data_IF_753168341081
#
_entry.id   IF_753168341081
#
_cell.length_a   1.000
_cell.length_b   1.000
_cell.length_c   1.000
_cell.angle_alpha   90.00
_cell.angle_beta   90.00
_cell.angle_gamma   90.00
#
_symmetry.space_group_name_H-M   'P 1'
#
loop_
_entity.id
_entity.type
_entity.pdbx_description
1 polymer ?
#
# COMPACT_ATOMS: atom_id res chain seq x y z
N UNK A 1 -0.35 -22.41 -10.45
CA UNK A 1 -0.78 -22.06 -11.52
C UNK A 1 -0.17 -20.39 -11.51
N UNK A 2 0.20 -19.64 -12.46
CA UNK A 2 0.48 -18.29 -12.19
C UNK A 2 -0.80 -17.35 -12.48
N UNK A 3 -1.47 -16.33 -11.59
CA UNK A 3 -2.57 -15.58 -12.13
C UNK A 3 -1.97 -14.14 -12.61
N UNK A 4 -2.39 -13.95 -13.77
CA UNK A 4 -2.28 -12.61 -14.50
C UNK A 4 -2.76 -11.41 -13.93
N UNK A 5 -2.21 -11.15 -13.02
CA UNK A 5 -2.49 -9.31 -12.43
C UNK A 5 -1.90 -8.07 -13.29
N UNK A 6 -2.79 -7.86 -14.37
CA UNK A 6 -2.29 -6.70 -15.65
C UNK A 6 -3.43 -5.32 -14.93
N UNK A 7 -3.98 -5.07 -13.67
CA UNK A 7 -5.31 -4.27 -13.75
C UNK A 7 -5.22 -3.95 -12.15
N UNK A 8 -5.63 -3.11 -11.56
CA UNK A 8 -6.00 -2.94 -9.84
C UNK A 8 -7.20 -3.71 -9.85
N UNK A 9 -8.07 -4.10 -10.32
CA UNK A 9 -9.60 -5.31 -9.93
C UNK A 9 -8.79 -6.31 -10.11
N UNK A 10 -7.74 -6.62 -10.97
CA UNK A 10 -7.35 -8.04 -10.74
C UNK A 10 -6.68 -7.91 -9.58
N UNK A 11 -5.54 -6.75 -9.21
CA UNK A 11 -4.85 -6.75 -7.70
C UNK A 11 -5.76 -7.47 -6.53
N UNK A 12 -6.79 -5.99 -6.59
CA UNK A 12 -7.83 -6.38 -5.82
C UNK A 12 -8.44 -7.81 -5.38
N UNK A 13 -8.98 -8.66 -6.50
CA UNK A 13 -9.17 -9.79 -6.20
C UNK A 13 -8.18 -11.09 -5.54
N UNK A 14 -6.85 -10.75 -6.21
CA UNK A 14 -5.55 -11.28 -5.55
C UNK A 14 -5.35 -11.66 -4.25
N UNK A 15 -5.84 -9.78 -3.89
CA UNK A 15 -5.45 -9.71 -2.51
C UNK A 15 -7.18 -9.90 -1.44
N UNK A 16 -8.23 -10.19 -2.14
CA UNK A 16 -8.97 -10.84 -1.28
C UNK A 16 -8.91 -12.48 -1.24
N UNK A 17 -8.65 -13.60 -2.39
CA UNK A 17 -7.86 -14.40 -2.33
C UNK A 17 -7.05 -14.70 -1.37
N UNK A 18 -5.83 -13.80 -1.49
CA UNK A 18 -4.58 -14.30 0.10
C UNK A 18 -5.17 -13.87 1.04
N UNK A 19 -6.62 -12.92 1.68
CA UNK A 19 -6.89 -12.77 2.47
C UNK A 19 -7.85 -14.17 3.00
N UNK A 20 -8.63 -14.58 2.12
CA UNK A 20 -9.14 -15.89 2.46
C UNK A 20 -8.53 -16.83 2.99
N UNK A 21 -7.32 -17.43 2.48
CA UNK A 21 -6.68 -18.20 3.01
C UNK A 21 -5.66 -17.68 3.96
N UNK A 22 -5.65 -16.73 4.66
CA UNK A 22 -4.65 -16.61 5.75
C UNK A 22 -6.01 -16.16 6.90
N UNK A 23 -7.37 -16.15 6.63
CA UNK A 23 -8.22 -15.71 7.59
C UNK A 23 -9.19 -17.37 7.65
N UNK A 24 -9.20 -18.23 7.36
CA UNK A 24 -9.82 -19.84 7.31
C UNK A 24 -8.37 -20.09 6.74
N UNK A 25 -7.26 -20.76 7.76
CA UNK A 25 -6.87 -21.85 8.35
C UNK A 25 -7.30 -23.20 8.04
N UNK A 26 -8.57 -23.88 7.39
CA UNK A 26 -8.58 -24.65 7.25
C UNK A 26 -7.93 -25.92 7.61
N UNK A 27 -8.16 -27.34 7.71
CA UNK A 27 -7.24 -28.47 8.20
C UNK A 27 -6.69 -28.95 6.63
N UNK A 28 -6.53 -27.65 5.47
CA UNK A 28 -6.14 -28.13 4.55
C UNK A 28 -4.51 -27.40 4.11
N UNK A 29 -3.50 -27.97 4.99
CA UNK A 29 -2.60 -27.73 4.87
C UNK A 29 -1.97 -29.13 3.43
N UNK A 30 -2.32 -28.49 2.78
CA UNK A 30 -1.93 -29.35 1.26
C UNK A 30 -0.89 -28.89 0.66
N UNK A 31 0.30 -29.15 0.49
CA UNK A 31 1.53 -28.59 -0.34
C UNK A 31 1.21 -27.86 -1.68
N UNK A 32 0.02 -27.91 -2.19
CA UNK A 32 -0.26 -27.48 -3.52
C UNK A 32 -1.23 -25.95 -2.86
N UNK A 33 -1.98 -26.07 -1.53
CA UNK A 33 -2.48 -24.98 -1.17
C UNK A 33 -1.18 -23.91 -1.16
N UNK A 34 -0.12 -24.47 -0.17
CA UNK A 34 0.88 -23.43 0.03
C UNK A 34 1.83 -23.03 -0.97
N UNK A 35 1.81 -23.87 -2.33
CA UNK A 35 2.46 -23.58 -3.88
C UNK A 35 1.79 -22.46 -4.04
N UNK A 36 0.37 -22.81 -3.74
CA UNK A 36 -0.53 -21.62 -4.50
C UNK A 36 -0.68 -20.08 -3.73
N UNK A 37 -0.59 -20.08 -2.61
CA UNK A 37 -0.45 -19.23 -1.67
C UNK A 37 0.86 -18.19 -2.55
N UNK A 38 1.56 -19.56 -2.14
CA UNK A 38 3.55 -18.55 -2.72
C UNK A 38 4.06 -17.97 -3.84
N UNK A 39 2.57 -18.40 -4.93
CA UNK A 39 2.51 -18.07 -5.88
C UNK A 39 1.78 -16.79 -6.14
N UNK A 40 0.71 -16.54 -5.66
CA UNK A 40 0.06 -15.49 -5.56
C UNK A 40 0.72 -15.17 -4.57
N UNK A 41 1.28 -14.34 -4.29
CA UNK A 41 2.54 -13.45 -2.96
C UNK A 41 2.97 -13.13 -4.23
N UNK A 42 3.92 -13.86 -5.22
CA UNK A 42 4.75 -13.58 -6.14
C UNK A 42 4.20 -12.78 -6.98
N UNK A 43 3.04 -13.54 -7.91
CA UNK A 43 2.62 -12.35 -8.89
C UNK A 43 1.82 -11.17 -7.96
N UNK A 44 1.35 -10.83 -7.12
CA UNK A 44 0.94 -9.57 -6.32
C UNK A 44 2.50 -8.74 -6.10
N UNK A 45 3.58 -9.46 -6.22
CA UNK A 45 5.17 -8.58 -5.90
C UNK A 45 5.50 -7.83 -7.09
N UNK A 46 5.52 -9.31 -8.20
CA UNK A 46 5.97 -8.75 -9.70
C UNK A 46 4.66 -7.81 -10.57
N UNK A 47 3.47 -7.71 -10.22
CA UNK A 47 2.27 -6.52 -10.39
C UNK A 47 2.96 -5.00 -9.95
N UNK A 48 2.96 -5.24 -8.54
CA UNK A 48 3.43 -4.37 -7.72
C UNK A 48 4.61 -3.28 -8.02
N UNK A 49 5.61 -4.42 -8.60
CA UNK A 49 7.17 -4.24 -8.59
C UNK A 49 7.09 -3.97 -10.41
N UNK A 50 6.26 -3.67 -11.06
CA UNK A 50 6.19 -2.88 -12.41
C UNK A 50 5.68 -1.82 -12.34
N UNK A 51 6.31 -0.48 -12.29
CA UNK A 51 5.88 0.44 -12.95
C UNK A 51 4.86 1.32 -12.18
N UNK A 52 4.17 0.88 -10.84
CA UNK A 52 3.50 1.73 -9.87
C UNK A 52 4.25 2.34 -9.04
N UNK A 53 4.05 3.83 -9.34
CA UNK A 53 4.06 5.12 -8.57
C UNK A 53 3.49 4.63 -7.34
N UNK A 54 2.42 3.60 -6.85
CA UNK A 54 1.97 3.45 -5.89
C UNK A 54 2.19 2.19 -5.59
N UNK A 55 2.83 1.68 -4.17
CA UNK A 55 3.36 0.59 -3.65
C UNK A 55 2.08 0.33 -2.25
N UNK A 56 1.05 0.22 -2.70
CA UNK A 56 -0.16 0.20 -1.33
C UNK A 56 0.87 -1.13 -0.59
N UNK A 57 1.36 -0.86 0.38
CA UNK A 57 2.02 -1.51 1.44
C UNK A 57 0.88 -2.52 2.30
N UNK A 58 -0.28 -2.18 2.22
CA UNK A 58 -1.43 -3.20 3.27
C UNK A 58 -2.68 -1.86 3.10
N UNK A 59 -4.16 -2.29 2.37
CA UNK A 59 -5.17 -2.34 1.82
C UNK A 59 -5.94 -2.92 3.08
N UNK A 60 -6.48 -2.32 4.20
CA UNK A 60 -7.84 -2.52 4.81
C UNK A 60 -9.33 -1.82 4.46
N UNK A 61 -10.43 -2.47 4.89
CA UNK A 61 -11.84 -1.95 4.59
C UNK A 61 -11.79 -0.92 3.86
N UNK A 62 -11.53 -0.04 4.68
CA UNK A 62 -11.81 1.71 4.68
C UNK A 62 -10.45 2.89 4.88
N UNK A 63 -9.05 1.74 4.56
CA UNK A 63 -7.57 2.36 4.79
C UNK A 63 -6.89 1.54 4.29
N UNK A 64 -5.64 2.41 3.91
CA UNK A 64 -4.56 1.72 3.19
C UNK A 64 -3.55 2.57 3.83
N UNK A 65 -2.39 2.04 3.05
CA UNK A 65 -0.99 2.91 3.77
C UNK A 65 -0.10 2.22 2.57
N UNK A 66 0.31 3.63 1.51
CA UNK A 66 0.84 3.92 0.77
C UNK A 66 2.59 3.89 1.06
N UNK A 67 3.35 2.95 0.23
CA UNK A 67 5.34 3.04 0.35
C UNK A 67 5.15 4.51 -0.51
N UNK A 68 6.09 5.30 -0.41
CA UNK A 68 5.99 6.94 -1.41
C UNK A 68 7.74 6.81 -0.82
N UNK A 69 8.69 6.98 -2.23
CA UNK A 69 9.66 7.15 -2.18
C UNK A 69 9.71 8.78 -2.48
N UNK A 70 9.93 9.23 -1.70
CA UNK A 70 10.29 10.93 -1.94
C UNK A 70 11.75 11.36 -2.90
N UNK A 71 11.71 12.22 -3.31
CA UNK A 71 12.05 12.70 -4.90
C UNK A 71 13.56 13.15 -4.56
N UNK A 72 14.65 12.75 -5.42
CA UNK A 72 16.07 12.29 -4.91
C UNK A 72 16.66 13.63 -4.19
N UNK A 73 16.57 15.02 -4.82
CA UNK A 73 16.66 16.19 -4.79
C UNK A 73 15.99 16.17 -2.89
N UNK A 74 15.78 15.63 -2.33
CA UNK A 74 15.22 15.47 -1.36
C UNK A 74 16.04 15.07 0.00
N UNK A 75 17.44 14.06 -0.94
CA UNK A 75 18.21 13.06 -0.10
C UNK A 75 18.45 14.22 1.03
N UNK A 76 19.18 14.97 1.20
CA UNK A 76 19.80 15.92 1.90
C UNK A 76 19.03 16.41 2.78
N UNK A 77 17.72 16.55 2.77
CA UNK A 77 16.98 17.33 3.91
C UNK A 77 16.92 16.59 5.17
N UNK A 78 16.38 17.48 5.96
CA UNK A 78 16.38 16.75 7.52
C UNK A 78 14.95 16.09 7.69
N UNK A 79 14.95 15.37 8.84
CA UNK A 79 13.53 14.97 8.76
C UNK A 79 11.92 15.60 8.81
N UNK A 80 12.92 16.83 9.25
CA UNK A 80 11.43 17.95 9.50
C UNK A 80 10.98 18.70 8.03
N UNK A 81 12.27 18.68 7.83
CA UNK A 81 11.98 19.18 6.03
C UNK A 81 11.27 18.22 5.24
N UNK A 82 12.29 17.11 5.19
CA UNK A 82 11.16 16.00 4.58
C UNK A 82 9.62 15.94 4.80
N UNK A 83 9.57 15.89 6.29
CA UNK A 83 8.27 15.84 6.48
C UNK A 83 7.28 16.65 6.06
N UNK A 84 7.74 18.32 5.81
CA UNK A 84 7.04 19.44 5.59
C UNK A 84 6.87 18.88 4.61
N UNK A 85 7.70 18.70 3.03
CA UNK A 85 7.65 18.28 1.43
C UNK A 85 6.21 17.80 1.88
N UNK A 86 6.44 16.48 2.11
CA UNK A 86 5.04 15.03 2.42
C UNK A 86 4.24 15.99 3.00
N UNK A 87 3.81 16.47 3.73
CA UNK A 87 2.46 17.31 3.99
C UNK A 87 2.02 18.51 2.97
N UNK A 88 3.16 18.96 2.48
CA UNK A 88 2.80 20.15 1.83
C UNK A 88 2.32 19.31 -0.16
N UNK A 89 3.09 18.12 -0.65
CA UNK A 89 3.24 17.70 -2.21
C UNK A 89 2.51 16.54 -2.14
N UNK A 90 2.00 15.05 -0.99
CA UNK A 90 1.11 14.38 -0.69
C UNK A 90 0.44 14.13 -0.40
N UNK A 91 0.37 14.67 1.58
CA UNK A 91 -0.65 14.50 1.89
C UNK A 91 -2.07 14.76 1.41
N UNK A 92 -3.12 14.05 1.72
CA UNK A 92 -4.90 14.14 1.40
C UNK A 92 -5.10 15.27 2.87
N UNK A 93 -5.62 16.09 2.20
CA UNK A 93 -6.63 16.64 3.19
C UNK A 93 -8.15 16.10 3.34
N UNK A 94 -8.12 16.16 4.56
CA UNK A 94 -9.65 16.12 4.77
C UNK A 94 -10.38 17.65 4.19
N UNK A 95 -11.44 17.84 3.30
CA UNK A 95 -11.76 18.71 3.26
C UNK A 95 -13.14 19.27 3.25
N UNK A 96 -13.81 18.41 4.08
CA UNK A 96 -15.33 18.29 4.22
C UNK A 96 -15.39 18.29 5.55
N UNK A 97 -16.14 19.31 6.46
CA UNK A 97 -16.70 19.37 7.83
C UNK A 97 -17.86 18.61 8.10
N UNK A 98 -18.60 17.59 7.40
CA UNK A 98 -19.65 17.15 7.65
C UNK A 98 -19.74 15.76 7.34
N UNK A 99 -18.15 14.89 7.33
CA UNK A 99 -18.06 13.70 7.47
C UNK A 99 -19.02 12.91 6.83
N UNK A 100 -19.22 12.43 5.77
CA UNK A 100 -19.70 11.68 4.94
C UNK A 100 -18.98 11.30 3.51
N UNK A 101 -17.97 12.16 2.59
CA UNK A 101 -17.70 12.71 1.41
C UNK A 101 -17.47 11.18 1.29
N UNK A 102 -17.17 9.75 1.34
CA UNK A 102 -16.21 9.32 0.55
C UNK A 102 -14.62 9.56 0.54
N UNK A 103 -14.14 10.77 0.99
CA UNK A 103 -12.68 11.06 0.74
C UNK A 103 -11.55 10.59 1.23
N UNK A 104 -10.69 10.35 0.68
CA UNK A 104 -9.11 10.12 1.15
C UNK A 104 -8.74 11.18 2.36
N UNK A 105 -8.55 10.88 3.69
CA UNK A 105 -7.57 11.87 4.69
C UNK A 105 -6.31 10.78 4.94
N UNK A 106 -5.32 11.89 4.94
CA UNK A 106 -4.19 10.90 5.69
C UNK A 106 -4.39 11.31 7.17
N UNK A 107 -3.93 9.58 7.54
CA UNK A 107 -4.09 9.91 9.41
C UNK A 107 -2.71 10.04 9.92
N UNK A 108 -2.11 9.59 8.62
CA UNK A 108 -0.79 9.41 9.33
C UNK A 108 0.79 9.45 8.26
N UNK A 109 1.78 9.75 9.05
CA UNK A 109 2.89 9.58 8.25
C UNK A 109 4.32 9.21 8.87
N UNK A 110 4.86 7.96 8.69
CA UNK A 110 6.18 7.74 9.18
C UNK A 110 7.67 7.67 8.15
N UNK A 111 7.95 8.61 8.14
CA UNK A 111 9.22 8.49 7.67
C UNK A 111 10.51 7.72 8.20
N UNK A 112 11.33 7.18 6.84
CA UNK A 112 12.78 6.73 7.02
C UNK A 112 13.65 6.33 5.81
N UNK A 113 14.88 6.09 6.20
CA UNK A 113 15.48 6.57 4.79
C UNK A 113 16.02 4.99 4.80
N UNK A 114 16.46 4.83 3.11
CA UNK A 114 16.97 3.76 2.91
C UNK A 114 17.76 3.86 1.47
N UNK A 115 19.49 3.92 1.74
CA UNK A 115 20.53 3.96 0.74
C UNK A 115 20.13 5.41 0.14
N UNK A 116 20.10 6.03 1.32
CA UNK A 116 20.52 7.62 1.44
C UNK A 116 19.34 8.20 0.96
N UNK A 117 18.04 7.22 0.19
CA UNK A 117 16.57 8.32 -0.04
C UNK A 117 15.79 8.27 1.00
N UNK A 118 14.80 9.25 1.24
CA UNK A 118 13.49 9.68 2.02
C UNK A 118 12.56 8.53 1.24
N UNK A 119 11.62 7.82 2.47
CA UNK A 119 10.48 7.18 2.03
C UNK A 119 9.97 7.23 3.15
N UNK A 120 8.02 7.16 2.95
CA UNK A 120 7.34 7.49 3.74
C UNK A 120 6.17 6.28 3.73
N UNK A 121 5.71 5.93 4.64
CA UNK A 121 4.66 5.14 4.74
C UNK A 121 3.02 5.95 5.20
N UNK A 122 2.98 5.93 4.10
CA UNK A 122 1.58 7.69 4.45
C UNK A 122 0.15 6.30 4.68
N UNK A 123 -0.27 6.37 5.59
CA UNK A 123 -1.40 6.42 6.14
C UNK A 123 -2.61 6.83 6.15
N UNK A 124 -3.68 6.58 4.84
CA UNK A 124 -4.76 6.67 4.44
C UNK A 124 -6.14 5.95 4.63
N UNK A 125 -6.88 7.21 5.48
CA UNK A 125 -8.52 6.63 5.15
C UNK A 125 -9.76 7.19 4.39
N UNK A 126 -10.41 6.64 4.63
CA UNK A 126 -12.02 6.92 3.61
C UNK A 126 -12.97 7.39 4.80
N UNK A 127 -13.26 8.31 4.61
CA UNK A 127 -14.36 9.50 5.29
C UNK A 127 -15.41 8.60 5.18
N UNK A 128 -16.39 7.42 6.00
CA UNK A 128 -17.27 7.01 5.31
C UNK A 128 -18.25 7.58 6.12
#
# INVERSE_FOLDING_TARGET
>A
MARDIHDYDSLKEAYNDLLMFERFPGPVHSERVEEFVIQLKHDIREYVNRDSDYHIVRDELDSFVELVELPDYTADYSEERALLWFKMYRSYRLFDELGCGGQFFTTGVKLFRRRGRWYAYHFVSVDM
#
